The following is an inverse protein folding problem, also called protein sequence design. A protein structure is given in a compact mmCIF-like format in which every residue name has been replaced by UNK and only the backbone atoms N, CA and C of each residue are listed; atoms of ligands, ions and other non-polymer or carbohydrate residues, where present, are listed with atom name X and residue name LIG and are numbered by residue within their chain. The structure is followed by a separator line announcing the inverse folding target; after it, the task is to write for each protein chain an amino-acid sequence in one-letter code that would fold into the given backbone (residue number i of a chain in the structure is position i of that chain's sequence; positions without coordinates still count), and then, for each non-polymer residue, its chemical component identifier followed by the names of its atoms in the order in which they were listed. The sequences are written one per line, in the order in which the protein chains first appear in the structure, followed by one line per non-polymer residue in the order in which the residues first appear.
data_IF_519863443962
#
_entry.id   IF_519863443962
#
_cell.length_a   1.000
_cell.length_b   1.000
_cell.length_c   1.000
_cell.angle_alpha   90.00
_cell.angle_beta   90.00
_cell.angle_gamma   90.00
#
_symmetry.space_group_name_H-M   'P 1'
#
loop_
_entity.id
_entity.type
_entity.pdbx_description
1 polymer ?
#
# COMPACT_ATOMS: atom_id res chain seq x y z
N UNK A 1 13.80 12.63 20.00
CA UNK A 1 12.99 12.70 18.89
C UNK A 1 13.50 11.07 18.90
N UNK A 2 12.70 10.09 18.19
CA UNK A 2 12.93 8.38 17.78
C UNK A 2 14.23 8.66 16.66
N UNK A 3 15.05 7.89 17.55
CA UNK A 3 16.30 7.78 16.27
C UNK A 3 16.33 6.55 15.26
N UNK A 4 15.24 7.24 14.50
CA UNK A 4 14.45 6.23 13.37
C UNK A 4 16.09 5.56 12.55
N UNK A 5 15.98 4.18 12.18
CA UNK A 5 16.62 3.25 11.48
C UNK A 5 16.02 2.05 10.58
N UNK A 6 14.75 2.37 10.63
CA UNK A 6 14.44 1.71 9.46
C UNK A 6 13.16 2.34 9.21
N UNK A 7 12.66 1.88 7.74
CA UNK A 7 11.54 2.99 7.36
C UNK A 7 10.60 1.43 6.23
N UNK A 8 9.66 1.34 6.82
CA UNK A 8 8.25 0.52 6.16
C UNK A 8 7.45 1.55 5.31
N UNK A 9 7.44 1.10 4.30
CA UNK A 9 6.49 2.02 2.97
C UNK A 9 5.33 1.22 2.92
N UNK A 10 4.19 2.03 3.05
CA UNK A 10 3.39 1.69 1.79
C UNK A 10 3.59 1.91 0.57
N UNK A 11 2.93 1.40 -0.27
CA UNK A 11 3.00 0.66 -1.81
C UNK A 11 2.55 1.67 -2.70
N UNK A 12 1.15 1.60 -2.24
CA UNK A 12 -0.09 2.31 -3.13
C UNK A 12 -0.06 3.78 -2.73
N UNK A 13 -0.57 4.83 -4.08
CA UNK A 13 0.19 6.25 -3.35
C UNK A 13 0.55 6.59 -2.62
N UNK A 14 1.85 5.94 -2.30
CA UNK A 14 3.17 6.51 -1.21
C UNK A 14 4.51 5.97 -2.35
N UNK A 15 4.61 4.82 -2.75
CA UNK A 15 5.91 4.85 -3.82
C UNK A 15 5.40 4.70 -5.43
N UNK A 16 4.06 4.65 -5.15
CA UNK A 16 3.34 4.39 -7.21
C UNK A 16 2.26 5.61 -6.78
N UNK A 17 1.83 5.97 -8.53
CA UNK A 17 0.32 6.93 -8.21
C UNK A 17 -0.88 5.77 -8.06
N UNK A 18 -1.55 5.83 -7.44
CA UNK A 18 -2.46 4.98 -7.51
C UNK A 18 -3.69 5.00 -8.08
N UNK A 19 -4.42 6.21 -8.66
CA UNK A 19 -5.78 6.20 -9.66
C UNK A 19 -4.92 6.00 -10.64
N UNK A 20 -3.36 5.98 -11.55
CA UNK A 20 -2.91 5.81 -12.80
C UNK A 20 -2.77 4.58 -12.90
N UNK A 21 -2.55 4.01 -11.84
CA UNK A 21 -2.10 2.12 -11.77
C UNK A 21 -3.45 1.36 -11.53
N UNK A 22 -4.48 1.93 -10.84
CA UNK A 22 -5.62 0.63 -10.70
C UNK A 22 -6.44 1.15 -11.14
N UNK A 23 -6.77 2.52 -11.57
CA UNK A 23 -8.41 2.46 -12.41
C UNK A 23 -8.21 1.24 -13.43
N UNK A 24 -7.35 1.35 -14.26
CA UNK A 24 -7.54 0.19 -15.60
C UNK A 24 -7.70 -1.05 -15.31
N UNK A 25 -6.71 -1.73 -13.90
CA UNK A 25 -6.60 -2.61 -13.41
C UNK A 25 -7.65 -3.47 -12.98
N UNK A 26 -8.80 -2.20 -12.28
CA UNK A 26 -10.23 -2.32 -11.22
C UNK A 26 -11.58 -2.48 -12.29
N UNK A 27 -10.94 -1.64 -13.10
CA UNK A 27 -11.66 -1.72 -14.30
C UNK A 27 -12.03 -3.17 -15.23
N UNK A 28 -11.25 -3.96 -15.81
CA UNK A 28 -11.11 -5.18 -15.88
C UNK A 28 -11.63 -6.17 -15.20
N UNK A 29 -11.06 -6.17 -13.88
CA UNK A 29 -11.56 -7.06 -13.08
C UNK A 29 -13.11 -6.57 -12.90
N UNK A 30 -13.67 -5.62 -12.29
CA UNK A 30 -15.18 -5.39 -13.01
C UNK A 30 -15.65 -6.07 -13.81
N UNK A 31 -15.65 -5.90 -14.50
CA UNK A 31 -15.77 -6.21 -16.42
C UNK A 31 -16.04 -8.04 -16.23
N UNK A 32 -14.66 -8.62 -15.76
CA UNK A 32 -14.70 -9.78 -15.96
C UNK A 32 -15.43 -10.20 -14.94
N UNK A 33 -15.89 -10.06 -13.68
CA UNK A 33 -16.79 -10.47 -12.33
C UNK A 33 -18.45 -10.04 -12.74
N UNK A 34 -18.54 -9.22 -13.82
CA UNK A 34 -19.83 -9.17 -14.19
C UNK A 34 -20.17 -9.76 -15.39
N UNK A 35 -19.41 -10.67 -15.83
CA UNK A 35 -19.72 -11.80 -17.44
C UNK A 35 -19.64 -10.37 -18.57
N UNK A 36 -19.24 -9.66 -18.13
CA UNK A 36 -19.18 -8.47 -19.50
C UNK A 36 -20.18 -7.47 -19.66
N UNK A 37 -20.78 -7.45 -18.54
CA UNK A 37 -21.74 -6.49 -18.93
C UNK A 37 -21.02 -5.03 -18.21
N UNK A 38 -20.98 -3.89 -18.70
CA UNK A 38 -20.65 -2.97 -18.74
C UNK A 38 -21.53 -2.03 -17.40
N UNK A 39 -22.55 -2.36 -17.76
CA UNK A 39 -23.22 -1.48 -16.19
C UNK A 39 -23.17 -2.48 -15.33
N UNK A 40 -23.63 -3.50 -14.67
CA UNK A 40 -22.77 -4.10 -13.46
C UNK A 40 -21.40 -4.18 -13.14
N UNK A 41 -20.51 -3.73 -14.36
CA UNK A 41 -18.66 -3.39 -13.70
C UNK A 41 -18.65 -2.16 -13.35
N UNK A 42 -19.68 -1.28 -13.78
CA UNK A 42 -19.58 0.04 -13.00
C UNK A 42 -20.11 0.03 -11.58
N UNK A 43 -21.49 -0.47 -11.79
CA UNK A 43 -21.90 -0.73 -10.21
C UNK A 43 -20.90 -1.81 -9.09
N UNK A 44 -20.35 -2.78 -9.94
CA UNK A 44 -19.22 -3.13 -8.97
C UNK A 44 -18.23 -2.43 -8.35
N UNK A 45 -17.36 -1.49 -9.47
CA UNK A 45 -16.47 -0.28 -9.02
C UNK A 45 -16.91 0.42 -7.75
N UNK A 46 -18.35 0.80 -8.08
CA UNK A 46 -18.68 2.50 -7.20
C UNK A 46 -18.97 1.16 -6.10
N UNK A 47 -19.23 0.45 -6.04
CA UNK A 47 -19.48 -0.38 -4.80
C UNK A 47 -18.04 -0.77 -3.68
N UNK A 48 -16.95 -0.76 -4.50
CA UNK A 48 -15.48 -1.21 -3.97
C UNK A 48 -14.90 0.16 -4.22
N UNK A 49 -15.82 1.38 -4.40
CA UNK A 49 -15.20 2.77 -4.05
C UNK A 49 -14.75 3.83 -4.93
N UNK A 50 -15.13 3.18 -6.08
CA UNK A 50 -15.04 4.09 -7.46
C UNK A 50 -15.88 5.50 -7.44
N UNK A 51 -15.33 6.64 -7.25
CA UNK A 51 -16.04 7.68 -7.96
C UNK A 51 -16.32 7.90 -9.37
N UNK A 52 -17.12 7.73 -10.29
CA UNK A 52 -17.00 8.47 -11.54
C UNK A 52 -17.42 9.56 -11.76
N UNK A 53 -17.97 10.81 -11.11
CA UNK A 53 -18.04 11.89 -11.14
C UNK A 53 -16.19 12.62 -10.65
N UNK A 54 -16.36 12.51 -9.68
CA UNK A 54 -14.82 12.76 -9.40
C UNK A 54 -13.70 12.29 -10.10
N UNK A 55 -13.75 11.25 -10.53
CA UNK A 55 -12.59 10.42 -11.28
C UNK A 55 -11.56 9.84 -10.52
N UNK A 56 -11.82 9.29 -9.33
CA UNK A 56 -10.81 8.77 -8.50
C UNK A 56 -11.79 7.78 -7.55
N UNK A 57 -11.01 6.72 -6.58
CA UNK A 57 -11.31 6.14 -5.48
C UNK A 57 -11.49 7.03 -4.24
N UNK A 58 -12.21 6.63 -3.72
CA UNK A 58 -12.68 7.26 -2.16
C UNK A 58 -11.56 6.53 -1.19
N UNK A 59 -11.25 7.50 -0.33
CA UNK A 59 -10.34 7.29 0.88
C UNK A 59 -11.60 6.34 1.97
N UNK A 60 -10.25 5.14 2.14
CA UNK A 60 -10.71 3.83 2.94
C UNK A 60 -11.25 2.95 2.41
N UNK A 61 -12.34 3.07 0.99
CA UNK A 61 -12.63 2.50 0.22
C UNK A 61 -11.67 0.91 0.11
N UNK A 62 -13.02 0.53 -0.26
CA UNK A 62 -12.44 -1.58 -0.43
C UNK A 62 -11.29 -1.71 -1.24
N UNK A 63 -11.47 -1.17 -2.52
CA UNK A 63 -10.34 -0.68 -3.59
C UNK A 63 -8.97 -0.09 -2.97
N UNK A 64 -9.11 0.64 -2.10
CA UNK A 64 -8.04 1.79 -1.91
C UNK A 64 -7.45 1.23 -0.84
N UNK A 65 -8.29 0.57 0.43
CA UNK A 65 -7.69 0.09 1.33
C UNK A 65 -7.66 -1.42 1.50
N UNK A 66 -8.52 -2.75 1.26
CA UNK A 66 -8.43 -3.55 1.15
C UNK A 66 -7.49 -4.30 0.65
N UNK A 67 -8.02 -5.81 1.07
CA UNK A 67 -7.63 -6.91 0.01
C UNK A 67 -8.12 -7.26 -1.19
N UNK A 68 -7.58 -8.21 -2.17
CA UNK A 68 -8.54 -8.91 -3.19
C UNK A 68 -9.21 -9.90 -2.30
N UNK A 69 -9.03 -10.61 -1.11
CA UNK A 69 -10.03 -11.07 -0.46
C UNK A 69 -11.45 -9.89 -0.09
N UNK A 70 -10.88 -8.98 0.02
CA UNK A 70 -12.16 -8.21 0.92
C UNK A 70 -12.99 -7.73 -0.70
N UNK A 71 -12.14 -7.62 -1.81
CA UNK A 71 -13.21 -6.97 -2.80
C UNK A 71 -13.62 -8.62 -3.32
N UNK A 72 -13.19 -9.24 -3.19
CA UNK A 72 -13.90 -11.12 -3.73
C UNK A 72 -15.33 -11.13 -2.45
N UNK A 73 -14.81 -10.69 -1.53
CA UNK A 73 -16.18 -10.67 -0.62
C UNK A 73 -17.30 -9.81 -0.79
N UNK A 74 -16.74 -8.60 -1.32
CA UNK A 74 -17.92 -7.88 -1.33
C UNK A 74 -18.40 -8.29 -3.28
N UNK A 75 -17.83 -8.65 -3.62
CA UNK A 75 -18.75 -8.79 -5.50
C UNK A 75 -18.94 -10.06 -5.81
N UNK A 76 -18.61 -10.96 -4.70
CA UNK A 76 -19.09 -12.47 -4.91
C UNK A 76 -19.57 -13.08 -3.41
N UNK A 77 -20.74 -12.22 -2.81
CA UNK A 77 -21.35 -12.93 -1.32
C UNK A 77 -21.47 -13.85 -1.26
N UNK A 78 -22.17 -14.58 -2.42
CA UNK A 78 -22.79 -15.92 -2.67
C UNK A 78 -21.86 -17.58 -3.02
N UNK A 79 -20.34 -16.58 -2.61
CA UNK A 79 -19.93 -17.73 -3.45
C UNK A 79 -18.98 -18.62 -2.21
N UNK A 80 -18.64 -20.36 -2.17
CA UNK A 80 -18.53 -20.73 -1.31
C UNK A 80 -17.00 -20.15 -0.53
N UNK A 81 -15.97 -21.16 0.44
CA UNK A 81 -14.42 -20.98 0.86
C UNK A 81 -14.05 -20.93 -0.06
N UNK A 82 -14.08 -22.43 -0.58
CA UNK A 82 -13.40 -22.95 -1.91
C UNK A 82 -13.10 -22.31 -3.44
N UNK A 83 -14.50 -21.92 -3.53
CA UNK A 83 -14.14 -20.50 -4.45
C UNK A 83 -14.25 -19.33 -4.45
N UNK A 84 -14.07 -18.46 -3.48
CA UNK A 84 -13.32 -17.81 -2.90
C UNK A 84 -11.71 -17.40 -2.96
N UNK A 85 -11.75 -18.54 -2.19
CA UNK A 85 -10.22 -18.56 -2.53
C UNK A 85 -9.31 -19.02 -3.70
N UNK A 86 -9.60 -19.62 -4.59
CA UNK A 86 -9.75 -19.72 -5.95
C UNK A 86 -9.57 -18.67 -6.57
N UNK A 87 -10.75 -17.41 -6.72
CA UNK A 87 -10.67 -16.27 -6.63
C UNK A 87 -10.07 -15.09 -6.33
N UNK A 88 -9.67 -15.62 -5.52
CA UNK A 88 -8.58 -14.81 -4.55
C UNK A 88 -6.94 -15.12 -5.09
N UNK A 89 -6.82 -15.88 -5.29
CA UNK A 89 -5.71 -16.36 -6.18
C UNK A 89 -5.41 -16.27 -7.32
N UNK A 90 -6.70 -16.11 -8.41
CA UNK A 90 -6.64 -16.10 -9.14
C UNK A 90 -6.95 -13.85 -9.43
N UNK A 91 -7.43 -13.43 -8.52
CA UNK A 91 -6.98 -11.77 -8.42
C UNK A 91 -5.56 -11.38 -8.27
N UNK A 92 -5.21 -12.09 -7.25
CA UNK A 92 -4.22 -11.57 -6.90
C UNK A 92 -2.89 -12.08 -7.91
N UNK A 93 -2.72 -13.31 -8.88
CA UNK A 93 -2.10 -13.26 -10.13
C UNK A 93 -1.89 -12.31 -11.44
N UNK A 94 -3.70 -12.02 -10.94
CA UNK A 94 -3.78 -10.78 -12.38
C UNK A 94 -3.07 -9.58 -11.89
N UNK A 95 -3.65 -9.30 -10.74
CA UNK A 95 -2.95 -8.06 -9.97
C UNK A 95 -1.48 -7.40 -9.82
N UNK A 96 -1.04 -8.74 -9.15
CA UNK A 96 0.52 -8.72 -9.03
C UNK A 96 1.45 -8.48 -10.75
N UNK A 97 0.87 -9.49 -11.72
CA UNK A 97 0.90 -8.72 -13.45
C UNK A 97 0.76 -7.67 -13.60
N UNK A 98 -0.39 -7.24 -13.56
CA UNK A 98 -0.93 -5.79 -14.08
C UNK A 98 -0.53 -4.48 -13.34
N UNK A 99 -0.27 -4.86 -12.43
CA UNK A 99 0.13 -3.78 -11.14
C UNK A 99 1.63 -3.24 -11.53
N UNK A 100 2.25 -4.64 -11.83
CA UNK A 100 3.81 -4.02 -11.73
C UNK A 100 4.08 -3.88 -13.45
N UNK A 101 2.84 -4.05 -14.13
CA UNK A 101 2.98 -3.74 -15.52
C UNK A 101 2.93 -2.16 -15.75
N UNK A 102 1.91 -1.66 -15.10
CA UNK A 102 1.11 -0.29 -15.05
C UNK A 102 1.67 0.77 -14.16
N UNK A 103 2.67 -0.41 -12.88
CA UNK A 103 2.57 0.70 -12.12
C UNK A 103 3.49 2.26 -12.69
N UNK A 104 3.06 3.56 -11.92
CA UNK A 104 3.63 5.07 -12.49
C UNK A 104 4.09 5.22 -11.17
N UNK A 105 5.63 5.40 -11.47
CA UNK A 105 6.91 5.86 -9.75
C UNK A 105 5.84 7.46 -9.68
N UNK A 106 5.68 7.64 -8.56
CA UNK A 106 5.16 9.04 -7.94
C UNK A 106 6.42 9.86 -8.57
N UNK A 107 6.56 11.22 -8.53
CA UNK A 107 7.53 12.01 -8.78
C UNK A 107 8.53 12.06 -7.61
N UNK A 108 9.61 11.99 -8.03
CA UNK A 108 10.87 11.48 -6.93
C UNK A 108 10.72 10.34 -5.65
N UNK A 109 9.71 9.63 -6.19
CA UNK A 109 10.05 8.65 -5.15
C UNK A 109 11.27 7.72 -5.12
N UNK A 110 11.58 7.48 -6.78
CA UNK A 110 12.52 6.80 -6.53
C UNK A 110 14.32 7.51 -6.16
N UNK A 111 13.95 8.33 -6.45
CA UNK A 111 15.46 9.09 -5.93
C UNK A 111 14.93 9.50 -4.32
N UNK A 112 13.97 9.11 -3.94
CA UNK A 112 13.57 9.15 -2.27
C UNK A 112 14.39 8.18 -1.41
N UNK A 113 14.08 6.76 -2.10
CA UNK A 113 14.77 5.31 -1.78
C UNK A 113 15.95 5.59 -1.38
N UNK A 114 16.45 5.72 -3.09
CA UNK A 114 17.68 5.73 -3.45
C UNK A 114 18.37 6.67 -2.04
N UNK A 115 17.88 7.57 -1.68
CA UNK A 115 19.09 8.53 -0.61
C UNK A 115 18.81 8.01 0.62
N UNK A 116 17.56 7.79 0.69
CA UNK A 116 17.19 6.92 2.28
C UNK A 116 18.33 5.26 2.34
N UNK A 117 18.59 4.61 1.07
CA UNK A 117 19.11 3.77 1.17
C UNK A 117 20.69 4.07 1.33
N UNK A 118 21.44 5.14 0.80
CA UNK A 118 22.60 5.59 0.78
C UNK A 118 22.57 6.59 2.17
N UNK A 119 21.85 6.75 2.97
CA UNK A 119 21.87 7.35 4.48
C UNK A 119 22.08 6.13 5.38
N UNK A 120 21.63 4.45 4.76
CA UNK A 120 21.64 3.76 5.74
C UNK A 120 20.15 3.68 6.53
N UNK A 121 19.52 3.93 5.86
CA UNK A 121 18.15 3.35 6.60
C UNK A 121 17.65 1.79 5.82
N UNK A 122 17.60 1.09 7.10
CA UNK A 122 16.65 -0.53 6.18
C UNK A 122 15.51 0.20 5.96
N UNK A 123 15.11 -0.68 4.67
CA UNK A 123 13.85 -0.15 3.82
C UNK A 123 12.97 -1.71 3.62
N UNK A 124 11.45 -1.45 3.98
CA UNK A 124 10.62 -2.78 3.61
C UNK A 124 9.73 -1.77 3.10
N UNK A 125 8.80 -2.76 2.66
CA UNK A 125 7.65 -2.63 1.76
C UNK A 125 6.03 -3.18 2.91
N UNK A 126 5.22 -2.37 3.02
CA UNK A 126 4.30 -2.86 3.62
C UNK A 126 3.04 -2.61 3.03
N UNK A 127 1.86 -3.57 2.79
CA UNK A 127 1.42 -3.44 1.88
C UNK A 127 -0.57 -4.20 1.82
N UNK A 128 -1.13 -3.78 1.36
CA UNK A 128 -2.77 -4.97 1.66
C UNK A 128 -2.62 -5.06 -0.09
N UNK A 129 -2.06 -5.14 -1.17
CA UNK A 129 -1.70 -5.62 -2.03
C UNK A 129 -0.91 -7.45 -1.78
N UNK A 130 -0.78 -7.96 -2.54
CA UNK A 130 0.02 -9.35 -2.48
C UNK A 130 1.93 -9.20 -2.41
N UNK A 131 2.41 -10.05 -1.69
CA UNK A 131 3.27 -9.76 -1.37
C UNK A 131 4.19 -10.31 -3.05
N UNK A 132 3.65 -10.79 -3.92
CA UNK A 132 3.88 -10.93 -5.25
C UNK A 132 3.90 -9.82 -5.89
N UNK A 133 3.03 -9.45 -5.27
CA UNK A 133 2.42 -7.85 -6.21
C UNK A 133 3.24 -6.38 -5.90
N UNK A 134 3.69 -6.52 -4.79
CA UNK A 134 4.66 -5.45 -4.26
C UNK A 134 6.01 -6.06 -4.14
N UNK A 135 6.82 -7.38 -4.81
CA UNK A 135 8.07 -7.80 -5.29
C UNK A 135 7.93 -7.06 -6.72
N UNK A 136 7.04 -7.52 -7.32
CA UNK A 136 6.96 -7.33 -9.06
C UNK A 136 6.82 -5.75 -9.21
N UNK A 137 6.45 -5.02 -8.72
CA UNK A 137 6.39 -3.55 -8.74
C UNK A 137 7.92 -3.07 -8.23
N UNK A 138 8.35 -3.20 -7.30
CA UNK A 138 9.87 -2.94 -6.61
C UNK A 138 11.05 -3.41 -7.93
N UNK A 139 10.82 -4.62 -8.68
CA UNK A 139 11.54 -4.83 -10.02
C UNK A 139 10.89 -3.96 -10.77
N UNK A 140 10.27 -3.47 -11.16
CA UNK A 140 9.41 -2.70 -12.25
C UNK A 140 9.95 -1.14 -12.12
N UNK A 141 9.94 -0.95 -10.69
CA UNK A 141 10.82 1.04 -10.44
C UNK A 141 12.08 0.75 -10.49
N UNK A 142 13.01 -0.55 -10.44
CA UNK A 142 14.44 -0.73 -10.76
C UNK A 142 15.13 -0.41 -9.11
N UNK A 143 13.97 -0.57 -7.83
CA UNK A 143 14.21 -0.27 -7.04
C UNK A 143 14.52 -1.62 -6.00
N UNK A 144 14.19 -3.19 -6.25
CA UNK A 144 13.59 -4.31 -5.33
C UNK A 144 15.16 -4.54 -4.31
N UNK A 145 16.21 -4.01 -5.17
CA UNK A 145 17.93 -4.39 -4.42
C UNK A 145 17.81 -3.24 -2.74
N UNK A 146 17.53 -2.27 -2.89
CA UNK A 146 17.49 -1.59 -1.99
C UNK A 146 16.46 -1.90 -0.90
N UNK A 147 15.78 -2.85 -0.77
CA UNK A 147 14.11 -3.24 0.15
C UNK A 147 15.23 -4.78 1.07
N UNK A 148 14.98 -4.86 2.01
CA UNK A 148 15.13 -6.00 3.09
C UNK A 148 14.13 -6.87 2.77
N UNK A 149 12.72 -6.25 2.60
CA UNK A 149 12.01 -7.11 2.32
C UNK A 149 10.24 -6.65 2.05
N UNK A 150 9.47 -7.26 1.50
CA UNK A 150 8.26 -6.93 1.04
C UNK A 150 6.97 -7.90 1.80
N UNK A 151 6.48 -7.02 2.52
CA UNK A 151 4.67 -7.94 3.14
C UNK A 151 3.67 -7.20 2.61
N UNK A 152 3.33 -8.42 1.72
CA UNK A 152 2.12 -8.63 1.07
C UNK A 152 0.73 -8.71 2.15
N UNK A 153 -0.42 -8.91 2.37
CA UNK A 153 -1.38 -9.40 2.79
C UNK A 153 -1.16 -10.49 3.48
N UNK A 154 -0.67 -11.26 2.54
CA UNK A 154 -0.18 -13.16 2.62
C UNK A 154 0.84 -13.85 3.07
N UNK A 155 1.67 -12.45 3.48
CA UNK A 155 3.08 -12.72 4.24
C UNK A 155 3.14 -12.57 6.17
N UNK A 156 1.62 -12.00 5.80
CA UNK A 156 1.73 -12.15 7.90
C UNK A 156 0.45 -12.18 8.32
N UNK A 157 0.12 -12.84 9.10
CA UNK A 157 -0.87 -13.33 9.85
C UNK A 157 -2.28 -11.99 10.35
N UNK A 158 -1.90 -11.41 9.85
CA UNK A 158 -2.97 -10.45 10.19
C UNK A 158 -2.58 -9.25 9.33
N UNK A 159 -2.94 -8.46 8.36
CA UNK A 159 -2.40 -7.51 7.45
C UNK A 159 -2.78 -5.85 7.89
N UNK A 160 -2.57 -4.88 7.00
CA UNK A 160 -2.94 -3.83 7.70
C UNK A 160 -4.35 -3.23 7.69
N UNK A 161 -5.16 -2.79 8.81
CA UNK A 161 -4.10 -2.07 10.36
C UNK A 161 -3.10 -2.58 11.64
N UNK A 162 -3.67 -4.46 11.28
CA UNK A 162 -2.70 -4.56 12.23
C UNK A 162 -1.17 -4.64 12.41
N UNK A 163 -0.60 -5.35 13.81
CA UNK A 163 0.80 -4.27 13.81
C UNK A 163 1.61 -5.23 13.13
N UNK A 164 1.73 -6.86 12.45
CA UNK A 164 2.54 -7.77 11.82
C UNK A 164 3.43 -7.43 11.01
N UNK A 165 3.07 -6.85 10.19
CA UNK A 165 4.77 -6.14 9.51
C UNK A 165 5.50 -5.76 10.10
N UNK A 166 5.27 -4.80 11.05
CA UNK A 166 6.20 -3.62 11.63
C UNK A 166 7.16 -4.92 12.79
N UNK A 167 6.21 -5.84 13.19
CA UNK A 167 7.26 -6.81 13.95
C UNK A 167 7.98 -7.90 13.39
N UNK A 168 7.32 -8.39 12.15
CA UNK A 168 7.99 -8.93 10.96
C UNK A 168 9.37 -8.39 10.71
N UNK A 169 9.49 -6.95 10.15
CA UNK A 169 10.39 -6.39 10.22
C UNK A 169 10.88 -6.18 10.55
N UNK A 170 10.86 -5.89 12.20
CA UNK A 170 11.85 -6.00 13.85
C UNK A 170 12.32 -7.12 13.84
N UNK A 171 12.24 -8.11 13.71
CA UNK A 171 12.44 -9.47 13.73
C UNK A 171 13.50 -9.72 12.59
N UNK A 172 13.15 -9.32 11.32
CA UNK A 172 14.31 -9.66 10.26
C UNK A 172 15.44 -8.65 10.47
N UNK A 173 15.64 -7.38 10.73
CA UNK A 173 16.17 -6.29 10.47
C UNK A 173 16.99 -6.48 12.16
N UNK A 174 16.37 -6.65 13.13
CA UNK A 174 16.75 -6.38 14.93
C UNK A 174 16.66 -5.36 15.43
N UNK A 175 15.61 -4.22 14.63
CA UNK A 175 15.46 -3.06 14.83
C UNK A 175 14.22 -3.16 16.49
N UNK A 176 14.44 -2.05 16.64
CA UNK A 176 13.09 -2.09 18.07
C UNK A 176 11.91 -0.99 16.85
N UNK A 177 10.83 -1.59 17.42
CA UNK A 177 9.46 -0.87 17.02
C UNK A 177 10.13 0.69 16.60
N UNK A 178 10.48 1.58 18.08
CA UNK A 178 11.01 2.69 18.02
C UNK A 178 11.53 3.11 17.04
N UNK A 179 12.65 2.52 16.69
CA UNK A 179 13.21 2.82 15.74
C UNK A 179 13.06 2.66 13.99
N UNK A 180 11.63 2.27 14.08
CA UNK A 180 10.93 2.50 12.89
C UNK A 180 9.97 3.42 12.40
N UNK A 181 10.30 3.61 11.27
CA UNK A 181 9.62 4.90 10.58
C UNK A 181 8.14 4.19 9.87
N UNK A 182 6.77 4.55 10.28
CA UNK A 182 5.65 3.96 8.81
C UNK A 182 5.32 5.20 8.01
N UNK A 183 5.82 4.86 7.08
CA UNK A 183 5.41 6.14 6.07
C UNK A 183 4.27 5.21 5.08
N UNK A 184 3.05 6.13 5.00
CA UNK A 184 1.88 5.72 4.26
C UNK A 184 0.96 7.03 3.61
N UNK A 185 0.04 6.85 3.10
CA UNK A 185 -1.12 7.22 2.42
C UNK A 185 -2.56 7.48 2.88
N UNK A 186 -2.76 6.35 3.69
CA UNK A 186 -3.84 5.83 4.23
C UNK A 186 -4.00 5.49 5.68
N UNK A 187 -5.20 5.40 6.47
CA UNK A 187 -5.16 5.38 7.63
C UNK A 187 -4.88 3.81 8.10
N UNK A 188 -4.78 2.98 7.34
CA UNK A 188 -4.64 1.48 7.89
C UNK A 188 -3.14 1.86 7.97
N UNK A 189 -2.36 2.30 7.42
CA UNK A 189 -0.87 2.44 7.13
C UNK A 189 -0.42 3.31 9.01
N UNK A 190 -1.24 4.35 9.21
CA UNK A 190 -1.07 4.85 10.23
C UNK A 190 -1.34 4.31 11.61
N UNK A 191 -2.51 3.41 11.38
CA UNK A 191 -2.94 2.64 12.51
C UNK A 191 -1.98 1.40 12.91
N UNK A 192 -1.68 0.97 12.05
CA UNK A 192 -0.49 -0.14 11.73
C UNK A 192 1.09 0.56 12.92
N UNK A 193 1.21 1.72 12.01
CA UNK A 193 1.90 2.33 12.71
C UNK A 193 2.14 2.73 14.45
N UNK A 194 0.60 2.96 14.75
CA UNK A 194 0.23 2.97 16.34
C UNK A 194 0.66 1.85 17.13
N UNK A 195 -0.49 0.58 16.18
CA UNK A 195 -0.42 -0.43 17.08
C UNK A 195 0.80 -1.29 17.00
N UNK A 196 1.74 -1.11 16.07
CA UNK A 196 3.11 -1.69 16.34
C UNK A 196 4.20 -1.13 17.47
N UNK A 197 3.91 0.18 17.58
CA UNK A 197 4.81 1.08 18.95
C UNK A 197 5.85 1.68 17.64
N UNK A 198 5.35 1.78 16.08
CA UNK A 198 6.57 2.62 15.97
C UNK A 198 7.17 3.96 16.05
N UNK A 199 8.41 4.43 15.73
CA UNK A 199 9.10 5.72 16.58
C UNK A 199 8.55 6.89 16.05
N UNK A 200 7.77 6.61 14.65
CA UNK A 200 7.59 7.96 13.84
C UNK A 200 6.52 7.05 12.85
N UNK A 201 5.14 7.81 12.85
CA UNK A 201 4.34 7.42 12.28
C UNK A 201 3.86 8.53 10.62
N UNK A 202 4.66 8.63 9.42
CA UNK A 202 4.50 9.66 8.78
C UNK A 202 3.28 9.66 7.70
N UNK A 203 2.08 10.35 7.67
CA UNK A 203 1.08 10.45 6.45
C UNK A 203 1.71 11.22 4.85
N UNK A 204 1.47 10.36 4.19
CA UNK A 204 2.04 11.28 3.07
C UNK A 204 0.45 11.73 2.00
N UNK A 205 0.32 12.61 0.91
CA UNK A 205 -1.05 13.13 0.39
C UNK A 205 -0.73 12.91 -0.66
N UNK A 206 -0.38 11.96 -1.33
CA UNK A 206 0.63 11.42 -2.55
C UNK A 206 -1.05 10.58 -3.02
N UNK A 207 -1.36 9.93 -2.13
CA UNK A 207 -2.48 8.92 -2.42
C UNK A 207 -4.01 9.18 -2.31
N UNK A 208 -4.81 8.14 -1.72
CA UNK A 208 -6.08 8.66 -1.71
C UNK A 208 -6.44 9.11 -0.31
N UNK A 209 -5.56 9.61 1.28
CA UNK A 209 -5.87 10.01 2.37
C UNK A 209 -5.99 11.32 2.39
N UNK A 210 -6.62 11.66 2.77
CA UNK A 210 -6.56 13.74 3.21
C UNK A 210 -6.24 14.15 4.38
N UNK A 211 -5.33 15.51 4.32
CA UNK A 211 -4.83 15.37 5.66
C UNK A 211 -5.61 15.55 6.96
N UNK A 212 -6.84 16.01 6.57
CA UNK A 212 -8.17 15.40 7.87
C UNK A 212 -8.31 13.96 8.44
N UNK A 213 -7.71 13.02 7.29
CA UNK A 213 -8.21 11.54 7.53
C UNK A 213 -6.79 11.36 8.13
N UNK A 214 -5.42 11.84 7.95
CA UNK A 214 -4.14 11.65 8.27
C UNK A 214 -3.57 12.12 9.56
N UNK A 215 -3.90 13.66 10.21
CA UNK A 215 -4.07 13.84 11.13
C UNK A 215 -3.86 13.45 12.25
N UNK A 216 -5.03 12.73 12.31
CA UNK A 216 -5.55 11.86 14.30
C UNK A 216 -3.93 11.09 14.06
N UNK A 217 -4.03 10.62 13.37
CA UNK A 217 -3.01 9.53 13.23
C UNK A 217 -1.57 9.70 12.82
N UNK A 218 -1.09 10.31 12.20
CA UNK A 218 0.33 11.12 11.83
C UNK A 218 1.09 11.74 12.70
N UNK A 219 2.48 11.82 12.98
CA UNK A 219 3.46 12.23 13.63
C UNK A 219 3.77 13.85 13.06
N UNK A 220 3.78 13.34 11.43
CA UNK A 220 3.89 14.18 10.10
C UNK A 220 3.19 13.66 9.12
N UNK A 221 2.92 15.03 8.35
CA UNK A 221 2.66 15.04 7.23
C UNK A 221 3.20 15.46 5.67
N UNK A 222 3.40 14.87 5.05
CA UNK A 222 4.14 15.56 3.86
C UNK A 222 3.45 15.44 2.69
N UNK A 223 4.02 16.01 1.70
CA UNK A 223 3.10 16.27 0.43
C UNK A 223 3.01 14.93 -0.68
N UNK A 224 4.66 14.25 -0.43
CA UNK A 224 5.19 12.59 -0.58
C UNK A 224 6.09 11.99 0.08
N UNK A 225 6.75 10.93 -0.47
CA UNK A 225 7.45 10.50 -0.13
C UNK A 225 9.34 11.35 -0.60
N UNK A 226 8.90 11.94 -1.64
CA UNK A 226 9.71 12.71 -1.86
C UNK A 226 10.06 14.06 -0.90
N UNK A 227 9.80 14.08 0.07
CA UNK A 227 9.89 15.26 1.14
C UNK A 227 10.65 14.40 2.11
N UNK A 228 10.47 13.26 2.30
CA UNK A 228 10.85 12.21 3.69
C UNK A 228 12.38 12.39 3.79
N UNK A 229 13.63 12.10 2.75
CA UNK A 229 15.36 12.35 3.21
C UNK A 229 15.16 13.45 3.93
N UNK A 230 14.80 14.99 3.23
CA UNK A 230 14.88 15.99 4.04
C UNK A 230 14.39 16.19 5.34
N UNK A 231 13.34 15.57 5.67
CA UNK A 231 12.55 15.61 7.00
C UNK A 231 13.51 15.17 7.84
N UNK A 232 14.17 13.86 7.49
CA UNK A 232 15.05 12.74 8.34
C UNK A 232 16.07 13.28 8.64
N UNK A 233 16.93 13.89 7.75
CA UNK A 233 18.20 14.51 7.67
C UNK A 233 18.50 16.10 8.42
N UNK A 234 17.40 17.07 8.27
CA UNK A 234 17.12 18.00 8.49
C UNK A 234 17.42 18.10 10.57
N UNK A 235 16.83 16.84 11.19
CA UNK A 235 16.89 16.49 12.84
C UNK A 235 17.76 15.61 12.85
N UNK A 236 18.25 14.95 12.81
CA UNK A 236 19.48 14.05 12.74
C UNK A 236 20.98 15.17 13.31
#
# INVERSE_FOLDING_TARGET
MANIKGILFDKDGTLIDFQKTWFAIGDLMALQAAGGDRARADELMTEAGYDFQAHCFKADSVFAAGTNADIVALWYPEASGDERQTMVTGFNAFTAEQGAAQSVALPGSTDAIASLHRFGFRLGVATNDSTSGAEKTLLALGVAQMFEAAYGYDAVANPKPAPDAIQAFCDLTGLKPSEIAMVGDNRHDLEMARAGGAGLAVGVLSGTGTRETLLPLADVILNSVADLPAYLTDRA
#
